data_IF_590424146562
#
_entry.id   IF_590424146562
#
_cell.length_a   1.000
_cell.length_b   1.000
_cell.length_c   1.000
_cell.angle_alpha   90.00
_cell.angle_beta   90.00
_cell.angle_gamma   90.00
#
_symmetry.space_group_name_H-M   'P 1'
#
loop_
_entity.id
_entity.type
_entity.pdbx_description
1 polymer ?
#
# COMPACT_ATOMS: atom_id res chain seq x y z
N UNK A 1 0.62 99.60 9.46
CA UNK A 1 0.59 98.35 9.17
C UNK A 1 1.45 97.71 8.00
N UNK A 2 1.29 98.34 7.04
CA UNK A 2 1.18 97.82 5.49
C UNK A 2 2.92 98.06 4.92
N UNK A 3 3.89 98.30 6.08
CA UNK A 3 5.58 98.14 5.77
C UNK A 3 6.02 96.76 6.31
N UNK A 4 5.74 96.78 7.41
CA UNK A 4 6.09 95.40 7.87
C UNK A 4 5.24 93.95 7.16
N UNK A 5 4.57 93.84 6.40
CA UNK A 5 3.99 93.07 5.93
C UNK A 5 4.53 92.98 4.36
N UNK A 6 5.28 93.91 3.82
CA UNK A 6 5.84 94.08 2.80
C UNK A 6 7.54 93.31 3.01
N UNK A 7 7.89 93.65 4.20
CA UNK A 7 9.19 93.12 4.16
C UNK A 7 9.08 91.95 4.62
N UNK A 8 8.04 91.16 5.51
CA UNK A 8 7.86 89.82 5.53
C UNK A 8 7.65 89.23 4.31
N UNK A 9 6.77 89.16 3.89
CA UNK A 9 6.40 88.46 2.35
C UNK A 9 7.91 89.00 1.29
N UNK A 10 8.10 89.26 1.25
CA UNK A 10 9.46 89.75 0.05
C UNK A 10 10.79 88.85 1.18
N UNK A 11 11.13 88.53 1.88
CA UNK A 11 11.75 87.09 2.61
C UNK A 11 11.13 86.17 2.75
N UNK A 12 9.62 85.56 3.16
CA UNK A 12 8.87 84.73 3.19
C UNK A 12 8.90 83.98 2.32
N UNK A 13 8.77 84.72 1.21
CA UNK A 13 7.78 84.09 0.05
C UNK A 13 9.51 82.90 -0.94
N UNK A 14 10.45 83.75 -1.18
CA UNK A 14 12.05 83.19 -1.55
C UNK A 14 11.85 82.18 -0.26
N UNK A 15 11.89 82.21 0.81
CA UNK A 15 12.13 81.13 2.28
C UNK A 15 11.36 80.13 1.93
N UNK A 16 9.78 80.30 1.76
CA UNK A 16 9.08 78.94 1.39
C UNK A 16 9.00 78.41 0.68
N UNK A 17 9.81 78.83 -0.66
CA UNK A 17 9.61 78.21 -2.10
C UNK A 17 10.80 77.73 -2.10
N UNK A 18 12.55 77.95 -1.50
CA UNK A 18 13.72 77.36 -1.17
C UNK A 18 13.29 76.19 -0.34
N UNK A 19 12.40 76.08 1.23
CA UNK A 19 11.80 74.83 2.05
C UNK A 19 11.21 74.07 1.17
N UNK A 20 10.84 74.33 0.05
CA UNK A 20 9.63 73.33 -0.66
C UNK A 20 10.29 72.63 -1.31
N UNK A 21 11.69 73.79 -2.36
CA UNK A 21 12.15 73.26 -2.79
C UNK A 21 13.48 72.23 -2.52
N UNK A 22 13.81 72.24 -1.62
CA UNK A 22 14.46 71.43 -0.40
C UNK A 22 14.20 70.33 -0.33
N UNK A 23 12.55 70.09 0.28
CA UNK A 23 11.81 68.77 0.53
C UNK A 23 11.63 68.12 -0.65
N UNK A 24 11.27 69.25 -1.80
CA UNK A 24 11.37 67.91 -3.06
C UNK A 24 12.46 67.61 -3.58
N UNK A 25 13.58 68.02 -2.87
CA UNK A 25 14.48 67.68 -3.76
C UNK A 25 15.09 66.46 -2.53
N UNK A 26 14.50 66.48 -1.64
CA UNK A 26 15.17 65.03 -0.82
C UNK A 26 14.39 63.54 -0.84
N UNK A 27 14.91 62.68 -1.25
CA UNK A 27 13.82 61.15 -1.11
C UNK A 27 14.99 60.24 -0.26
N UNK A 28 14.57 59.36 0.41
CA UNK A 28 14.87 58.32 1.02
C UNK A 28 14.86 56.88 0.46
N UNK A 29 15.68 56.48 0.18
CA UNK A 29 15.97 55.30 -0.21
C UNK A 29 15.80 53.55 1.05
N UNK A 30 15.16 53.08 1.18
CA UNK A 30 14.39 52.17 2.31
C UNK A 30 15.80 51.21 1.93
N UNK A 31 16.11 50.69 3.60
CA UNK A 31 17.11 49.77 3.71
C UNK A 31 16.43 48.40 2.47
N UNK A 32 17.43 47.68 2.25
CA UNK A 32 17.01 46.95 1.09
C UNK A 32 16.88 46.71 0.31
N UNK A 33 16.51 48.63 -0.52
CA UNK A 33 16.39 48.70 -1.50
C UNK A 33 17.84 49.73 -2.01
N UNK A 34 18.13 49.89 -3.56
CA UNK A 34 19.21 50.59 -4.80
C UNK A 34 17.81 51.54 -5.62
N UNK A 35 18.82 52.97 -5.62
CA UNK A 35 18.08 53.60 -6.07
C UNK A 35 18.61 53.61 -7.51
N UNK A 36 18.25 53.60 -8.62
CA UNK A 36 18.55 53.95 -10.24
C UNK A 36 18.28 55.09 -10.43
N UNK A 37 19.28 56.01 -10.59
CA UNK A 37 18.93 57.64 -10.79
C UNK A 37 18.85 58.02 -12.51
N UNK A 38 17.66 58.10 -13.03
CA UNK A 38 17.46 58.78 -14.13
C UNK A 38 17.19 59.93 -14.59
N UNK A 39 18.25 60.82 -15.03
CA UNK A 39 18.04 61.69 -15.66
C UNK A 39 17.75 62.36 -17.21
N UNK A 40 16.67 63.27 -17.47
CA UNK A 40 16.20 63.94 -18.16
C UNK A 40 17.24 64.11 -19.73
N UNK A 41 18.41 64.55 -19.41
CA UNK A 41 19.32 64.51 -20.40
C UNK A 41 20.30 63.85 -20.30
N UNK A 42 21.06 63.30 -19.73
CA UNK A 42 22.00 61.84 -20.14
C UNK A 42 21.53 60.39 -19.38
N UNK A 43 20.07 60.48 -19.61
CA UNK A 43 19.52 58.95 -19.32
C UNK A 43 19.68 58.54 -17.94
N UNK A 44 20.03 57.15 -17.88
CA UNK A 44 20.36 55.90 -16.72
C UNK A 44 21.55 56.93 -16.40
N UNK A 45 21.78 56.86 -15.06
CA UNK A 45 23.42 57.22 -14.47
C UNK A 45 24.06 55.48 -14.18
N UNK A 46 25.59 55.68 -14.32
CA UNK A 46 25.97 54.13 -13.97
C UNK A 46 26.53 53.92 -12.70
N UNK A 47 26.11 54.40 -11.63
CA UNK A 47 25.88 54.33 -10.43
C UNK A 47 24.46 54.01 -9.75
N UNK A 48 24.24 53.01 -9.10
CA UNK A 48 23.23 53.14 -8.20
C UNK A 48 23.75 53.75 -6.90
N UNK A 49 22.11 54.07 -6.06
CA UNK A 49 22.28 54.91 -4.60
C UNK A 49 21.84 54.16 -3.79
N UNK A 50 23.03 54.03 -2.64
CA UNK A 50 22.88 53.27 -1.92
C UNK A 50 21.73 53.32 -0.93
N UNK A 51 21.13 53.12 0.26
CA UNK A 51 20.31 53.28 1.27
C UNK A 51 20.75 54.78 2.46
N UNK A 52 19.33 55.32 2.28
CA UNK A 52 19.65 56.39 2.84
C UNK A 52 18.95 57.61 2.43
N UNK A 53 19.16 59.03 2.86
CA UNK A 53 18.59 59.96 2.67
C UNK A 53 19.54 60.70 1.44
N UNK A 54 18.98 61.27 0.07
CA UNK A 54 19.83 61.85 -0.79
C UNK A 54 18.82 62.79 -1.27
N UNK A 55 19.70 63.54 -2.26
CA UNK A 55 19.55 64.73 -3.01
C UNK A 55 18.78 64.06 -4.22
N UNK A 56 17.75 64.50 -5.09
CA UNK A 56 18.04 64.65 -6.51
C UNK A 56 17.22 66.17 -6.98
N UNK A 57 17.38 66.53 -8.32
CA UNK A 57 16.64 67.68 -8.62
C UNK A 57 15.04 67.48 -9.26
N UNK A 58 14.26 68.28 -8.37
CA UNK A 58 13.00 67.53 -9.00
C UNK A 58 13.23 68.65 -10.55
N UNK A 59 11.78 67.46 -11.01
CA UNK A 59 11.86 67.83 -12.49
C UNK A 59 12.68 67.06 -13.50
N UNK A 60 14.02 67.23 -12.85
CA UNK A 60 15.41 66.69 -13.83
C UNK A 60 15.48 65.31 -13.66
N UNK A 61 15.91 64.69 -12.64
CA UNK A 61 15.96 63.37 -12.32
C UNK A 61 14.62 62.84 -11.44
N UNK A 62 14.86 61.63 -11.77
CA UNK A 62 14.16 60.53 -11.13
C UNK A 62 14.87 59.45 -10.28
N UNK A 63 14.10 58.89 -9.52
CA UNK A 63 14.54 57.81 -8.57
C UNK A 63 13.89 56.41 -8.50
N UNK A 64 14.31 55.62 -9.18
CA UNK A 64 13.88 54.53 -9.31
C UNK A 64 14.21 53.50 -8.41
N UNK A 65 13.18 53.17 -7.62
CA UNK A 65 13.62 52.06 -6.48
C UNK A 65 13.75 50.62 -6.69
N UNK A 66 14.87 49.74 -6.76
CA UNK A 66 14.89 48.51 -7.02
C UNK A 66 15.67 48.11 -5.68
N UNK A 67 14.58 46.76 -5.66
CA UNK A 67 14.60 45.87 -4.67
C UNK A 67 15.55 44.83 -4.77
N UNK A 68 16.44 44.83 -3.67
CA UNK A 68 17.98 44.28 -4.01
C UNK A 68 17.82 42.68 -2.95
N UNK A 69 16.83 42.56 -2.50
CA UNK A 69 16.56 41.86 -1.51
C UNK A 69 16.42 39.86 -2.29
N UNK A 70 16.82 38.93 -1.27
CA UNK A 70 16.56 37.59 -2.04
C UNK A 70 15.02 37.17 -2.49
N UNK A 71 14.51 37.06 -3.08
CA UNK A 71 13.75 36.84 -3.39
C UNK A 71 13.87 35.08 -4.17
N UNK A 72 13.18 34.32 -3.58
CA UNK A 72 12.47 32.69 -4.00
C UNK A 72 11.17 32.88 -5.01
N UNK A 73 11.92 32.21 -6.12
CA UNK A 73 11.18 31.82 -7.66
C UNK A 73 11.03 30.23 -7.33
N UNK A 74 10.17 29.94 -8.13
CA UNK A 74 9.91 28.57 -8.41
C UNK A 74 9.91 28.09 -10.07
N UNK A 75 10.62 27.56 -10.53
CA UNK A 75 10.42 27.33 -12.22
C UNK A 75 10.09 25.62 -11.97
N UNK A 76 9.33 25.75 -12.96
CA UNK A 76 8.96 24.37 -13.64
C UNK A 76 8.77 23.97 -15.15
N UNK A 77 9.69 22.78 -15.26
CA UNK A 77 9.66 21.88 -17.24
C UNK A 77 9.41 21.00 -17.07
N UNK A 78 8.92 20.83 -17.83
CA UNK A 78 8.34 19.36 -18.45
C UNK A 78 9.70 18.44 -19.58
N UNK A 79 10.76 17.83 -19.57
CA UNK A 79 11.30 17.34 -20.81
C UNK A 79 12.10 16.02 -20.55
N UNK A 80 12.81 15.39 -21.64
CA UNK A 80 12.73 14.17 -21.74
C UNK A 80 14.00 13.96 -21.51
N UNK A 81 14.70 13.47 -20.53
CA UNK A 81 15.68 12.48 -20.16
C UNK A 81 16.98 11.98 -21.44
N UNK A 82 17.68 11.48 -21.09
CA UNK A 82 18.77 10.60 -21.97
C UNK A 82 18.04 9.11 -22.75
N UNK A 83 17.45 8.74 -21.49
CA UNK A 83 16.51 7.62 -21.93
C UNK A 83 15.25 7.70 -22.62
N UNK A 84 14.65 8.97 -23.17
CA UNK A 84 13.48 9.62 -23.36
C UNK A 84 12.26 9.41 -22.75
N UNK A 85 12.24 9.26 -21.24
CA UNK A 85 12.01 9.37 -20.42
C UNK A 85 11.18 11.03 -20.13
N UNK A 86 9.53 11.34 -19.70
CA UNK A 86 9.71 12.23 -19.44
C UNK A 86 9.67 12.42 -18.13
N UNK A 87 9.95 13.58 -17.81
CA UNK A 87 10.11 14.07 -16.06
C UNK A 87 9.65 15.36 -16.24
N UNK A 88 9.43 15.57 -14.76
CA UNK A 88 8.35 16.70 -14.62
C UNK A 88 9.37 17.37 -13.46
N UNK A 89 10.34 18.23 -14.17
CA UNK A 89 10.84 18.87 -12.44
C UNK A 89 10.38 20.14 -12.17
N UNK A 90 10.92 20.44 -10.53
CA UNK A 90 10.47 22.17 -10.68
C UNK A 90 11.68 22.82 -9.32
N UNK A 91 12.15 23.69 -9.73
CA UNK A 91 13.65 24.36 -9.38
C UNK A 91 13.11 25.66 -8.39
N UNK A 92 13.39 25.66 -7.26
CA UNK A 92 13.48 26.89 -6.42
C UNK A 92 14.78 27.41 -6.56
N UNK A 93 14.44 28.47 -6.85
CA UNK A 93 15.80 29.58 -7.10
C UNK A 93 16.05 30.45 -6.09
N UNK A 94 16.72 30.64 -5.70
CA UNK A 94 16.61 32.61 -4.59
C UNK A 94 17.69 33.23 -5.22
N UNK A 95 17.37 34.31 -5.91
CA UNK A 95 17.97 35.00 -6.59
C UNK A 95 17.73 36.67 -6.08
N UNK A 96 19.14 37.41 -6.23
CA UNK A 96 19.06 38.76 -5.92
C UNK A 96 20.01 39.55 -7.48
N UNK A 97 19.65 40.96 -7.42
CA UNK A 97 20.31 41.53 -8.33
C UNK A 97 21.67 42.12 -8.24
N UNK A 98 23.08 41.99 -9.09
CA UNK A 98 23.98 42.52 -8.72
C UNK A 98 24.00 44.13 -8.58
N UNK A 99 24.55 44.71 -6.58
CA UNK A 99 24.41 45.35 -7.14
C UNK A 99 25.36 46.78 -8.36
N UNK A 100 26.70 46.25 -8.69
CA UNK A 100 27.41 47.01 -9.33
C UNK A 100 26.49 47.63 -10.38
N UNK A 101 25.96 46.68 -10.97
CA UNK A 101 25.37 46.68 -12.38
C UNK A 101 23.82 46.79 -12.54
N UNK A 102 23.41 47.31 -11.08
CA UNK A 102 21.79 47.63 -11.14
C UNK A 102 21.34 48.69 -12.73
N UNK A 103 22.18 49.73 -12.86
CA UNK A 103 21.63 50.58 -14.06
C UNK A 103 21.62 49.59 -15.38
N UNK A 104 22.75 48.75 -15.37
CA UNK A 104 22.72 47.83 -16.74
C UNK A 104 21.44 47.14 -16.81
N UNK A 105 21.00 46.37 -15.24
CA UNK A 105 19.87 45.74 -15.41
C UNK A 105 18.88 45.88 -15.63
N UNK A 106 18.41 47.25 -15.22
CA UNK A 106 17.62 48.15 -15.39
C UNK A 106 17.00 48.62 -16.86
N UNK A 107 18.58 48.58 -17.56
CA UNK A 107 18.53 49.31 -19.10
C UNK A 107 17.72 48.00 -19.61
N UNK A 108 18.67 46.83 -19.29
CA UNK A 108 18.15 45.79 -20.53
C UNK A 108 16.90 44.74 -20.23
N UNK A 109 16.97 45.17 -18.74
CA UNK A 109 15.89 43.59 -18.50
C UNK A 109 14.43 44.14 -17.41
N UNK A 110 14.85 45.56 -17.13
CA UNK A 110 13.78 46.00 -16.72
C UNK A 110 14.02 46.12 -15.00
N UNK A 111 12.14 46.34 -14.75
CA UNK A 111 11.86 46.14 -13.16
C UNK A 111 12.02 44.85 -12.74
N UNK A 112 11.19 43.87 -13.46
CA UNK A 112 10.68 42.29 -13.69
C UNK A 112 11.64 41.71 -14.39
N UNK A 113 12.92 41.54 -13.99
CA UNK A 113 14.58 41.27 -14.37
C UNK A 113 14.02 39.22 -14.10
N UNK A 114 13.23 39.39 -13.08
CA UNK A 114 13.56 37.92 -12.47
C UNK A 114 12.55 37.39 -13.35
N UNK A 115 11.17 38.04 -13.66
CA UNK A 115 10.48 37.18 -14.17
C UNK A 115 10.54 37.08 -15.87
N UNK A 116 11.56 37.78 -16.30
CA UNK A 116 11.88 37.62 -17.83
C UNK A 116 13.06 36.50 -17.89
N UNK A 117 13.98 36.68 -17.08
CA UNK A 117 15.07 36.08 -17.34
C UNK A 117 15.01 34.59 -16.90
N UNK A 118 14.95 34.79 -15.47
CA UNK A 118 14.94 33.27 -14.77
C UNK A 118 13.97 31.70 -15.48
N UNK A 119 13.04 32.03 -15.82
CA UNK A 119 12.08 30.99 -16.44
C UNK A 119 12.81 30.46 -17.95
N UNK A 120 13.34 31.22 -18.12
CA UNK A 120 14.10 31.13 -19.90
C UNK A 120 15.22 30.37 -19.69
N UNK A 121 16.45 30.98 -18.43
CA UNK A 121 17.57 30.25 -18.66
C UNK A 121 17.76 29.03 -17.51
N UNK A 122 16.24 28.85 -16.80
CA UNK A 122 15.97 27.66 -16.20
C UNK A 122 15.73 26.82 -16.87
N UNK A 123 13.99 26.74 -17.59
CA UNK A 123 14.16 26.18 -18.73
C UNK A 123 15.04 25.45 -19.46
N UNK A 124 16.34 26.51 -20.25
CA UNK A 124 17.11 26.15 -21.01
C UNK A 124 18.65 25.15 -20.45
N UNK A 125 18.42 25.55 -19.01
CA UNK A 125 19.49 24.67 -18.35
C UNK A 125 19.23 23.16 -17.67
N UNK A 126 18.03 23.11 -17.50
CA UNK A 126 16.91 22.14 -17.33
C UNK A 126 17.06 20.56 -17.98
N UNK A 127 16.75 21.66 -19.43
CA UNK A 127 16.28 20.66 -20.81
C UNK A 127 17.39 20.22 -21.11
N UNK A 128 18.67 21.13 -20.88
CA UNK A 128 20.15 20.54 -21.63
C UNK A 128 20.73 19.73 -20.56
N UNK A 129 20.84 20.00 -18.94
CA UNK A 129 21.35 18.92 -18.55
C UNK A 129 20.62 17.55 -17.59
N UNK A 130 19.09 17.48 -18.00
CA UNK A 130 18.51 16.45 -17.67
C UNK A 130 18.46 15.61 -19.06
N UNK A 131 18.62 16.18 -19.86
CA UNK A 131 18.67 15.26 -21.35
C UNK A 131 20.25 14.48 -21.49
N UNK A 132 21.55 14.70 -20.25
CA UNK A 132 22.32 13.82 -20.47
C UNK A 132 22.31 13.17 -19.68
N UNK A 133 21.21 12.89 -18.42
CA UNK A 133 21.28 11.57 -17.40
C UNK A 133 20.04 10.70 -18.22
N UNK A 134 20.35 9.57 -17.16
CA UNK A 134 19.13 8.33 -16.93
C UNK A 134 18.03 8.73 -16.10
N UNK A 135 16.51 8.64 -16.14
CA UNK A 135 15.59 8.56 -15.61
C UNK A 135 16.15 8.13 -14.17
N UNK A 136 16.98 6.56 -14.09
CA UNK A 136 17.53 6.36 -13.17
C UNK A 136 18.55 6.72 -12.11
N UNK A 137 19.53 7.58 -12.82
CA UNK A 137 20.33 8.55 -12.00
C UNK A 137 19.80 9.58 -11.49
N UNK A 138 18.55 10.43 -12.37
CA UNK A 138 18.18 11.63 -11.84
C UNK A 138 17.73 11.35 -10.41
N UNK A 139 17.56 10.04 -10.15
CA UNK A 139 16.52 9.51 -8.66
C UNK A 139 17.74 9.33 -7.69
N UNK A 140 18.64 8.29 -8.16
CA UNK A 140 19.94 7.73 -7.53
C UNK A 140 21.05 8.76 -7.41
N UNK A 141 21.18 9.60 -7.92
CA UNK A 141 22.08 10.33 -8.16
C UNK A 141 22.08 11.97 -7.83
N UNK A 142 21.01 12.40 -7.49
CA UNK A 142 20.10 13.49 -7.25
C UNK A 142 21.17 14.71 -6.80
N UNK A 143 22.32 14.73 -6.14
CA UNK A 143 23.36 15.66 -5.58
C UNK A 143 23.40 15.77 -6.61
N UNK A 144 24.72 15.09 -7.58
CA UNK A 144 25.22 15.50 -8.97
C UNK A 144 24.75 16.47 -9.69
N UNK A 145 23.77 15.76 -9.98
CA UNK A 145 22.58 16.44 -10.84
C UNK A 145 22.27 18.12 -10.30
N UNK A 146 21.89 18.07 -8.85
CA UNK A 146 21.40 19.39 -8.52
C UNK A 146 22.84 19.69 -8.41
N UNK A 147 23.74 19.59 -8.25
CA UNK A 147 25.30 20.54 -8.49
C UNK A 147 25.39 21.01 -9.39
N UNK A 148 25.01 20.02 -11.06
CA UNK A 148 25.60 20.44 -12.14
C UNK A 148 24.58 21.56 -12.51
N UNK A 149 22.99 21.34 -12.24
CA UNK A 149 22.32 22.23 -12.69
C UNK A 149 22.32 23.80 -12.03
N UNK A 150 22.87 23.76 -10.88
CA UNK A 150 23.58 24.79 -10.22
C UNK A 150 24.81 25.42 -10.52
N UNK A 151 25.40 25.14 -11.04
CA UNK A 151 26.67 25.20 -11.87
C UNK A 151 26.36 25.89 -12.97
N UNK A 152 25.98 25.38 -13.79
CA UNK A 152 25.07 25.52 -15.38
C UNK A 152 24.06 26.97 -14.95
N UNK A 153 23.78 26.62 -14.04
CA UNK A 153 22.26 28.34 -13.99
C UNK A 153 23.47 29.18 -13.25
N UNK A 154 24.13 29.10 -12.79
CA UNK A 154 24.94 30.06 -12.16
C UNK A 154 26.03 31.12 -13.39
N UNK A 155 26.35 29.83 -13.97
CA UNK A 155 26.96 30.45 -15.21
C UNK A 155 26.51 31.55 -16.39
N UNK A 156 25.07 31.12 -16.55
CA UNK A 156 24.60 31.66 -17.28
C UNK A 156 23.10 32.96 -16.77
N UNK A 157 23.15 33.09 -15.23
CA UNK A 157 22.62 33.72 -14.45
C UNK A 157 23.63 35.14 -14.48
N UNK A 158 25.00 35.11 -14.35
CA UNK A 158 26.15 35.85 -14.51
C UNK A 158 26.10 36.92 -15.62
N UNK A 159 25.66 36.32 -17.11
CA UNK A 159 25.77 36.95 -18.05
C UNK A 159 24.48 38.42 -17.96
N UNK A 160 23.88 37.95 -17.66
CA UNK A 160 22.18 39.17 -17.11
C UNK A 160 22.89 39.49 -15.37
N UNK A 161 23.44 39.63 -15.27
CA UNK A 161 24.25 40.35 -13.61
C UNK A 161 23.21 40.12 -12.67
N UNK A 162 22.96 38.39 -12.62
CA UNK A 162 21.81 38.32 -11.57
C UNK A 162 22.69 37.20 -10.64
N UNK A 163 22.53 37.71 -9.55
CA UNK A 163 23.02 36.83 -8.71
C UNK A 163 22.24 35.39 -8.00
N UNK A 164 22.74 34.41 -7.81
CA UNK A 164 22.27 33.05 -7.75
C UNK A 164 22.26 32.94 -5.95
N UNK A 165 21.63 32.53 -4.74
CA UNK A 165 22.26 32.29 -3.20
C UNK A 165 22.20 31.17 -3.02
N UNK A 166 21.20 30.37 -3.72
CA UNK A 166 20.95 28.82 -3.37
C UNK A 166 19.84 28.12 -5.10
N UNK A 167 20.17 27.20 -5.46
CA UNK A 167 19.45 26.29 -6.28
C UNK A 167 19.11 25.53 -5.81
N UNK A 168 17.66 24.68 -5.88
CA UNK A 168 17.63 23.81 -5.14
C UNK A 168 16.20 22.77 -5.59
N UNK A 169 16.72 21.74 -6.27
CA UNK A 169 15.25 21.03 -6.96
C UNK A 169 14.49 20.55 -6.04
N UNK A 170 12.99 21.17 -6.16
CA UNK A 170 12.15 21.24 -5.06
C UNK A 170 11.16 19.60 -4.91
N UNK A 171 10.39 19.44 -6.55
CA UNK A 171 9.85 18.35 -7.29
C UNK A 171 10.40 17.43 -8.15
N UNK A 172 10.35 16.34 -8.49
CA UNK A 172 10.89 15.64 -9.65
C UNK A 172 9.84 14.62 -9.95
N UNK A 173 9.32 14.54 -10.71
CA UNK A 173 8.14 13.45 -11.22
C UNK A 173 8.36 13.01 -12.42
N UNK A 174 8.01 11.41 -12.53
CA UNK A 174 8.55 10.84 -13.67
C UNK A 174 6.89 10.39 -14.10
N UNK A 175 6.58 10.22 -15.69
CA UNK A 175 5.09 9.79 -15.83
C UNK A 175 4.85 8.33 -15.25
N UNK A 176 3.40 7.95 -14.88
CA UNK A 176 3.13 7.13 -13.86
C UNK A 176 3.42 5.94 -14.41
N UNK A 177 3.21 5.86 -15.70
CA UNK A 177 3.80 4.40 -16.53
C UNK A 177 5.71 3.91 -16.11
N UNK A 178 6.08 4.63 -15.80
CA UNK A 178 7.77 4.68 -15.61
C UNK A 178 7.79 4.42 -14.13
N UNK A 179 7.14 5.12 -13.52
CA UNK A 179 7.05 4.64 -11.72
C UNK A 179 6.53 3.63 -11.85
N UNK A 180 5.54 3.06 -12.19
CA UNK A 180 4.68 1.53 -12.28
C UNK A 180 5.58 0.93 -12.60
N UNK A 181 6.49 0.73 -13.87
CA UNK A 181 7.51 -0.11 -14.12
C UNK A 181 8.62 -0.62 -13.77
N UNK A 182 9.41 0.71 -12.95
CA UNK A 182 10.21 0.65 -12.10
C UNK A 182 9.99 -0.08 -10.35
N UNK A 183 8.79 0.44 -10.38
CA UNK A 183 8.22 -0.54 -8.81
C UNK A 183 7.91 -2.09 -9.35
N UNK A 184 7.77 -2.26 -10.29
CA UNK A 184 7.51 -3.64 -10.80
C UNK A 184 8.69 -4.60 -11.16
N UNK A 185 9.58 -4.05 -11.35
CA UNK A 185 11.14 -4.36 -12.10
C UNK A 185 11.59 -4.40 -10.48
N UNK A 186 11.31 -3.61 -9.44
CA UNK A 186 12.11 -3.96 -7.94
C UNK A 186 11.56 -4.79 -7.30
N UNK A 187 10.12 -4.74 -7.29
CA UNK A 187 9.15 -6.33 -6.69
C UNK A 187 9.73 -7.45 -7.25
N UNK A 188 10.01 -7.62 -8.81
CA UNK A 188 10.29 -8.77 -9.42
C UNK A 188 11.94 -9.02 -9.04
N UNK A 189 12.68 -7.87 -8.88
CA UNK A 189 14.17 -7.98 -8.01
C UNK A 189 14.24 -8.85 -7.13
N UNK A 190 13.77 -8.17 -6.36
CA UNK A 190 13.16 -8.53 -4.77
C UNK A 190 12.65 -9.97 -4.40
N UNK A 191 11.88 -10.47 -5.28
CA UNK A 191 11.05 -11.50 -4.86
C UNK A 191 12.54 -12.92 -6.06
N UNK A 192 13.17 -12.10 -7.55
CA UNK A 192 13.93 -13.38 -7.15
C UNK A 192 14.88 -13.81 -6.54
N UNK A 193 15.68 -12.34 -5.89
CA UNK A 193 16.26 -12.76 -4.70
C UNK A 193 15.95 -13.35 -3.61
N UNK A 194 14.69 -13.09 -3.26
CA UNK A 194 13.88 -14.10 -2.29
C UNK A 194 14.20 -15.17 -2.85
N UNK A 195 13.54 -15.66 -3.66
CA UNK A 195 13.34 -16.88 -4.59
C UNK A 195 15.26 -17.69 -4.15
N UNK A 196 15.94 -17.40 -4.80
CA UNK A 196 17.48 -17.52 -4.64
C UNK A 196 17.79 -17.90 -3.23
N UNK A 197 17.57 -17.03 -2.30
CA UNK A 197 17.49 -17.58 -0.45
C UNK A 197 16.82 -18.55 -0.23
N UNK A 198 15.72 -18.98 -0.64
CA UNK A 198 14.94 -20.01 -0.52
C UNK A 198 15.16 -21.48 -0.79
N UNK A 199 16.01 -21.07 -2.59
CA UNK A 199 16.72 -22.38 -3.03
C UNK A 199 17.69 -22.71 -2.33
N UNK A 200 18.54 -21.78 -1.83
CA UNK A 200 20.07 -22.00 -0.77
C UNK A 200 19.57 -22.49 0.28
N UNK A 201 18.40 -22.12 1.19
CA UNK A 201 18.19 -22.66 2.39
C UNK A 201 17.82 -24.53 2.18
N UNK A 202 16.89 -24.11 1.33
CA UNK A 202 16.47 -25.57 0.57
C UNK A 202 17.78 -26.87 0.56
N UNK A 203 18.59 -26.43 -0.04
CA UNK A 203 19.58 -27.12 -0.29
C UNK A 203 20.59 -27.45 0.72
N UNK A 204 21.08 -26.21 1.76
CA UNK A 204 21.51 -26.05 3.05
C UNK A 204 20.71 -27.08 4.12
N UNK A 205 19.21 -27.12 4.07
CA UNK A 205 18.55 -28.61 5.00
C UNK A 205 18.57 -29.26 4.24
N UNK A 206 18.89 -29.89 2.88
CA UNK A 206 18.85 -31.15 2.77
C UNK A 206 20.09 -31.41 3.36
N UNK A 207 21.65 -30.88 3.22
CA UNK A 207 22.63 -31.31 3.42
C UNK A 207 23.06 -31.28 4.46
N UNK A 208 22.45 -30.65 5.50
CA UNK A 208 22.34 -30.77 6.79
C UNK A 208 21.71 -32.22 7.35
N UNK A 209 20.70 -32.74 6.59
CA UNK A 209 19.63 -33.77 6.64
C UNK A 209 20.26 -35.28 6.60
N UNK A 210 21.05 -34.73 5.33
CA UNK A 210 22.34 -35.87 5.08
C UNK A 210 23.33 -36.36 5.89
N UNK A 211 23.94 -35.19 6.43
CA UNK A 211 25.00 -35.06 7.52
C UNK A 211 24.42 -35.64 8.66
N UNK A 212 23.21 -35.00 8.95
CA UNK A 212 22.27 -35.97 10.57
C UNK A 212 22.54 -37.53 10.26
N UNK A 213 21.51 -37.65 9.32
CA UNK A 213 21.54 -39.15 8.61
C UNK A 213 23.03 -39.85 9.18
N UNK A 214 23.57 -39.82 8.29
CA UNK A 214 24.79 -40.31 8.28
C UNK A 214 25.73 -40.06 9.60
N UNK A 215 25.52 -39.24 10.18
CA UNK A 215 25.82 -38.65 11.78
C UNK A 215 24.90 -40.22 13.21
N UNK A 216 23.85 -39.87 12.86
CA UNK A 216 22.54 -41.09 13.66
C UNK A 216 22.78 -42.31 13.05
N UNK A 217 23.57 -42.73 11.36
CA UNK A 217 23.70 -44.16 11.49
C UNK A 217 25.20 -45.04 12.12
N UNK A 218 26.09 -43.83 11.56
CA UNK A 218 27.34 -44.07 12.42
C UNK A 218 27.33 -44.25 14.06
N UNK A 219 26.52 -42.97 14.69
CA UNK A 219 26.05 -43.76 16.26
C UNK A 219 25.51 -44.42 16.48
N UNK A 220 24.31 -44.85 15.48
CA UNK A 220 23.89 -46.15 15.84
C UNK A 220 24.83 -47.42 15.69
N UNK A 221 25.21 -47.31 14.86
CA UNK A 221 26.63 -48.81 14.26
C UNK A 221 27.56 -48.31 15.82
N UNK A 222 28.38 -47.44 16.46
CA UNK A 222 29.18 -47.33 17.36
C UNK A 222 28.46 -47.85 18.77
N UNK A 223 27.13 -47.84 18.75
CA UNK A 223 26.02 -48.12 19.96
C UNK A 223 25.71 -49.48 19.88
N UNK A 224 25.51 -49.84 18.82
CA UNK A 224 25.25 -52.25 18.69
C UNK A 224 26.52 -52.16 18.47
N UNK A 225 27.97 -51.84 18.02
CA UNK A 225 29.11 -52.22 18.71
C UNK A 225 29.44 -52.87 20.00
N UNK A 226 29.59 -51.27 20.67
CA UNK A 226 29.75 -51.44 22.36
C UNK A 226 28.67 -52.05 22.90
N UNK A 227 27.18 -52.30 22.54
CA UNK A 227 26.49 -52.98 23.58
C UNK A 227 26.73 -54.55 23.27
N UNK A 228 26.97 -55.43 21.76
CA UNK A 228 27.58 -56.73 21.51
C UNK A 228 28.80 -56.94 22.06
N UNK A 229 29.46 -56.02 22.55
CA UNK A 229 30.37 -56.38 23.61
C UNK A 229 29.74 -56.46 24.94
N UNK A 230 29.30 -55.64 25.69
CA UNK A 230 29.02 -55.63 27.04
C UNK A 230 27.90 -56.31 27.70
N UNK A 231 27.08 -57.03 26.24
CA UNK A 231 26.25 -57.98 26.54
C UNK A 231 24.49 -57.68 27.02
N UNK A 232 23.64 -58.33 27.11
CA UNK A 232 22.39 -58.51 26.76
C UNK A 232 21.57 -57.42 28.40
N UNK A 233 22.65 -57.53 29.25
CA UNK A 233 21.73 -56.96 30.77
C UNK A 233 21.88 -55.39 30.26
N UNK A 234 22.46 -54.59 29.75
CA UNK A 234 22.16 -53.14 29.56
C UNK A 234 21.22 -52.65 28.55
N UNK A 235 20.88 -53.73 27.45
CA UNK A 235 19.60 -53.82 26.64
C UNK A 235 18.09 -53.58 27.80
N UNK A 236 18.54 -54.86 28.33
CA UNK A 236 17.54 -55.09 29.28
C UNK A 236 17.14 -53.84 30.39
N UNK A 237 18.13 -52.99 30.93
CA UNK A 237 17.98 -51.96 31.35
C UNK A 237 17.65 -50.84 30.93
N UNK A 238 17.72 -50.83 29.95
CA UNK A 238 17.18 -49.78 28.94
C UNK A 238 15.83 -50.15 28.61
N UNK A 239 15.40 -50.94 28.09
CA UNK A 239 13.99 -51.44 27.96
C UNK A 239 12.85 -51.16 29.49
N UNK A 240 13.65 -50.82 30.97
CA UNK A 240 12.74 -51.22 31.71
C UNK A 240 12.80 -48.94 31.87
N UNK A 241 14.33 -48.93 31.26
CA UNK A 241 13.93 -47.22 31.67
C UNK A 241 12.82 -46.73 30.65
N UNK A 242 13.10 -46.89 29.68
CA UNK A 242 12.12 -46.66 28.13
C UNK A 242 10.53 -47.00 28.94
N UNK A 243 10.36 -48.28 29.59
CA UNK A 243 9.21 -48.57 29.97
C UNK A 243 8.48 -47.83 30.95
N UNK A 244 9.35 -47.31 32.07
CA UNK A 244 8.85 -46.58 32.88
C UNK A 244 8.74 -44.91 32.43
N UNK A 245 9.74 -44.77 31.60
CA UNK A 245 9.18 -42.83 31.08
C UNK A 245 8.12 -43.07 30.37
N UNK A 246 7.86 -44.13 29.59
CA UNK A 246 6.52 -44.53 28.34
C UNK A 246 5.38 -44.62 30.17
N UNK A 247 5.06 -45.20 30.58
CA UNK A 247 4.23 -45.32 31.87
C UNK A 247 4.57 -44.11 32.85
N UNK A 248 5.08 -43.46 33.02
CA UNK A 248 5.32 -41.92 34.02
C UNK A 248 4.44 -41.05 32.79
N UNK A 249 4.70 -40.92 31.05
CA UNK A 249 4.06 -40.09 30.10
C UNK A 249 2.70 -40.04 30.28
N UNK A 250 2.29 -41.79 29.98
CA UNK A 250 1.28 -42.76 29.90
C UNK A 250 0.29 -42.34 31.16
N UNK A 251 0.71 -42.33 32.44
CA UNK A 251 0.15 -41.85 33.64
C UNK A 251 -0.49 -40.43 33.85
N UNK A 252 0.46 -39.48 32.89
CA UNK A 252 0.16 -38.00 33.09
C UNK A 252 -1.57 -37.47 32.10
N UNK A 253 -1.19 -38.60 30.80
CA UNK A 253 -2.35 -38.48 29.67
C UNK A 253 -3.65 -39.24 30.37
N UNK A 254 -4.83 -38.23 30.60
CA UNK A 254 -6.04 -38.39 31.20
C UNK A 254 -6.94 -39.28 30.70
N UNK A 255 -6.67 -39.83 29.75
CA UNK A 255 -7.33 -40.59 28.56
C UNK A 255 -7.25 -42.13 28.40
N UNK A 256 -5.97 -42.43 28.85
CA UNK A 256 -6.39 -44.50 28.26
C UNK A 256 -6.49 -45.31 29.42
N UNK A 257 -7.91 -45.93 29.20
CA UNK A 257 -7.88 -46.68 29.59
C UNK A 257 -7.70 -48.17 28.91
N UNK A 258 -7.42 -48.92 30.10
CA UNK A 258 -6.18 -50.83 29.55
C UNK A 258 -7.73 -51.57 29.63
N UNK A 259 -7.49 -52.31 28.34
CA UNK A 259 -8.41 -53.27 28.25
C UNK A 259 -7.05 -54.73 28.85
N UNK A 260 -8.08 -55.58 29.84
CA UNK A 260 -7.22 -56.88 29.42
C UNK A 260 -7.89 -57.96 28.86
N UNK A 261 -7.23 -58.81 27.91
CA UNK A 261 -7.87 -60.06 27.25
C UNK A 261 -8.25 -60.82 28.02
N UNK A 262 -9.76 -60.93 28.25
CA UNK A 262 -10.56 -61.60 28.38
C UNK A 262 -12.03 -60.84 28.89
N UNK A 263 -12.99 -61.26 28.58
CA UNK A 263 -14.73 -61.11 28.63
C UNK A 263 -15.48 -60.35 27.79
N UNK A 264 -16.94 -61.00 27.47
CA UNK A 264 -17.53 -60.59 26.77
C UNK A 264 -18.05 -58.68 26.68
N UNK A 265 -18.35 -57.77 25.70
CA UNK A 265 -19.09 -56.48 25.81
C UNK A 265 -20.63 -57.13 25.59
N UNK A 266 -21.52 -55.87 26.85
CA UNK A 266 -22.67 -55.80 26.65
C UNK A 266 -23.10 -54.47 26.50
N UNK A 267 -22.98 -53.54 25.13
CA UNK A 267 -23.04 -52.41 24.89
C UNK A 267 -24.16 -51.61 25.31
N UNK A 268 -24.39 -50.84 26.87
CA UNK A 268 -25.48 -50.28 27.47
C UNK A 268 -24.80 -48.91 27.22
N UNK A 269 -25.73 -47.94 26.40
CA UNK A 269 -25.80 -46.77 26.33
C UNK A 269 -25.56 -45.60 27.19
N UNK A 270 -24.60 -45.06 27.07
CA UNK A 270 -24.97 -43.79 28.17
C UNK A 270 -24.10 -42.33 27.53
N UNK A 271 -24.83 -40.77 28.08
CA UNK A 271 -24.49 -39.91 26.65
C UNK A 271 -23.40 -39.24 27.42
N UNK A 272 -23.04 -38.50 26.44
CA UNK A 272 -21.70 -37.96 26.41
C UNK A 272 -22.16 -36.21 26.79
N UNK A 273 -21.81 -36.07 28.41
CA UNK A 273 -21.65 -34.58 28.76
C UNK A 273 -20.30 -34.13 28.75
N UNK A 274 -20.13 -33.10 28.54
CA UNK A 274 -18.82 -32.36 27.89
C UNK A 274 -18.48 -31.27 29.39
N UNK A 275 -16.96 -31.73 29.36
CA UNK A 275 -16.27 -30.73 30.13
C UNK A 275 -14.80 -30.69 30.08
N UNK A 276 -14.39 -29.29 29.81
CA UNK A 276 -13.70 -29.23 28.40
C UNK A 276 -12.22 -29.28 28.99
N UNK A 277 -10.88 -28.48 28.51
CA UNK A 277 -10.84 -27.55 29.17
C UNK A 277 -9.22 -27.20 28.26
N UNK A 278 -8.69 -26.03 27.81
CA UNK A 278 -7.72 -25.24 27.55
C UNK A 278 -6.43 -25.74 26.96
N UNK A 279 -6.46 -24.53 25.68
CA UNK A 279 -5.26 -24.16 24.85
C UNK A 279 -4.43 -24.85 25.60
N UNK A 280 -3.78 -25.28 24.11
CA UNK A 280 -1.96 -25.17 23.91
C UNK A 280 -1.94 -26.32 23.02
N UNK A 281 -2.06 -26.39 21.91
CA UNK A 281 -1.96 -26.91 19.99
C UNK A 281 -2.84 -27.19 19.34
N UNK A 282 -2.94 -26.05 18.36
CA UNK A 282 -3.57 -26.05 17.09
C UNK A 282 -2.83 -26.31 16.14
N UNK A 283 -2.79 -27.15 15.62
CA UNK A 283 -2.57 -27.89 13.89
C UNK A 283 -3.35 -27.17 12.80
N UNK A 284 -3.15 -27.34 12.30
CA UNK A 284 -4.37 -26.83 11.11
C UNK A 284 -5.58 -27.22 11.25
N UNK A 285 -6.69 -26.33 11.49
CA UNK A 285 -7.75 -25.88 11.55
C UNK A 285 -8.49 -26.63 10.35
N UNK A 286 -9.35 -27.56 10.07
CA UNK A 286 -10.31 -28.09 9.10
C UNK A 286 -11.12 -27.46 9.84
N UNK A 287 -11.97 -26.08 9.68
CA UNK A 287 -12.98 -25.84 10.33
C UNK A 287 -13.79 -26.57 10.01
N UNK A 288 -14.78 -26.64 8.79
CA UNK A 288 -16.19 -26.98 8.26
C UNK A 288 -16.01 -28.51 7.15
N UNK A 289 -14.58 -28.87 7.60
CA UNK A 289 -14.86 -30.60 6.95
C UNK A 289 -15.67 -31.89 7.38
N UNK A 290 -16.25 -31.45 8.03
CA UNK A 290 -17.65 -32.55 8.70
C UNK A 290 -18.48 -31.62 8.90
N UNK A 291 -18.73 -30.29 8.57
CA UNK A 291 -19.51 -29.27 8.44
C UNK A 291 -21.31 -29.37 7.92
N UNK A 292 -22.14 -29.90 8.37
CA UNK A 292 -23.06 -29.80 6.64
C UNK A 292 -24.71 -29.22 7.39
N UNK A 293 -24.62 -28.61 7.08
CA UNK A 293 -25.98 -27.35 6.81
C UNK A 293 -27.24 -27.29 6.50
N UNK A 294 -28.11 -27.79 6.71
CA UNK A 294 -29.34 -28.43 5.95
C UNK A 294 -30.84 -27.17 6.24
N UNK A 295 -30.77 -26.26 4.96
CA UNK A 295 -32.01 -25.59 4.98
C UNK A 295 -33.53 -26.34 4.16
N UNK A 296 -34.53 -25.19 4.27
CA UNK A 296 -35.80 -25.57 3.73
C UNK A 296 -35.60 -26.42 2.29
N UNK A 297 -34.80 -25.57 1.54
CA UNK A 297 -34.75 -25.69 0.39
C UNK A 297 -33.41 -26.41 -0.62
N UNK A 298 -32.42 -25.59 0.31
CA UNK A 298 -30.27 -25.76 -0.57
C UNK A 298 -30.22 -26.49 1.27
N UNK A 299 -29.08 -27.58 0.91
CA UNK A 299 -27.99 -27.86 1.59
C UNK A 299 -26.68 -27.15 1.79
N UNK A 300 -26.15 -27.01 2.11
CA UNK A 300 -24.24 -26.54 2.11
C UNK A 300 -23.64 -27.44 2.87
N UNK A 301 -22.38 -28.30 1.74
CA UNK A 301 -22.10 -29.42 2.25
C UNK A 301 -20.39 -29.13 1.96
N UNK A 302 -19.35 -29.50 2.55
CA UNK A 302 -18.12 -29.13 2.34
C UNK A 302 -17.66 -29.20 1.21
N UNK A 303 -16.84 -28.35 0.47
CA UNK A 303 -15.86 -28.85 -0.74
C UNK A 303 -14.87 -30.02 -1.14
N UNK A 304 -15.27 -31.01 -1.76
CA UNK A 304 -14.66 -32.18 -1.67
C UNK A 304 -14.24 -32.35 -3.21
N UNK A 305 -12.98 -33.71 -3.15
CA UNK A 305 -12.26 -33.62 -4.63
C UNK A 305 -13.94 -34.17 -5.33
N UNK A 306 -14.89 -34.91 -5.12
CA UNK A 306 -15.75 -35.66 -5.69
C UNK A 306 -16.89 -33.87 -6.83
N UNK A 307 -16.65 -32.85 -6.35
CA UNK A 307 -17.25 -31.87 -6.43
C UNK A 307 -15.98 -30.87 -7.97
N UNK A 308 -15.26 -31.15 -8.27
CA UNK A 308 -14.11 -30.27 -9.11
C UNK A 308 -14.62 -30.95 -10.11
N UNK A 309 -14.75 -31.85 -10.74
CA UNK A 309 -15.40 -32.16 -12.48
C UNK A 309 -16.47 -31.00 -12.51
N UNK A 310 -17.45 -31.40 -11.70
CA UNK A 310 -18.85 -30.03 -12.15
C UNK A 310 -18.50 -28.84 -11.90
N UNK A 311 -17.83 -28.00 -10.62
CA UNK A 311 -16.96 -27.14 -10.97
C UNK A 311 -16.24 -26.65 -11.69
N UNK A 312 -15.27 -27.65 -12.18
CA UNK A 312 -14.51 -27.18 -13.46
C UNK A 312 -15.64 -26.94 -14.76
N UNK A 313 -16.61 -27.74 -15.38
CA UNK A 313 -17.19 -27.47 -16.15
C UNK A 313 -18.08 -26.21 -15.76
N UNK A 314 -18.85 -25.30 -14.43
CA UNK A 314 -18.85 -24.12 -14.40
C UNK A 314 -17.78 -23.41 -15.06
N UNK A 315 -16.59 -23.47 -14.74
CA UNK A 315 -15.99 -22.46 -15.05
C UNK A 315 -15.20 -22.50 -16.19
N UNK A 316 -15.26 -23.02 -17.72
CA UNK A 316 -15.89 -23.06 -18.75
C UNK A 316 -16.58 -21.80 -19.39
N UNK A 317 -17.72 -21.37 -18.45
CA UNK A 317 -18.73 -20.33 -19.01
C UNK A 317 -17.96 -19.01 -19.10
N UNK A 318 -17.52 -18.31 -20.01
CA UNK A 318 -16.76 -16.81 -20.10
C UNK A 318 -17.65 -16.18 -18.92
N UNK A 319 -19.12 -16.14 -19.05
CA UNK A 319 -19.86 -15.03 -18.55
C UNK A 319 -19.94 -15.23 -16.70
N UNK A 320 -19.43 -17.03 -16.31
CA UNK A 320 -19.40 -17.11 -14.68
C UNK A 320 -17.64 -16.80 -14.47
N UNK A 321 -16.96 -17.00 -15.16
CA UNK A 321 -15.40 -16.41 -14.95
C UNK A 321 -15.03 -14.72 -14.83
N UNK A 322 -16.23 -13.90 -15.93
CA UNK A 322 -16.37 -12.68 -15.23
C UNK A 322 -16.71 -12.23 -14.57
N UNK A 323 -17.92 -13.29 -13.90
CA UNK A 323 -18.72 -12.45 -12.57
C UNK A 323 -17.83 -12.58 -11.26
N UNK A 324 -17.28 -14.01 -11.29
CA UNK A 324 -16.29 -14.21 -10.27
C UNK A 324 -15.11 -13.69 -10.06
N UNK A 325 -14.27 -12.89 -11.55
CA UNK A 325 -12.80 -12.56 -11.63
C UNK A 325 -12.20 -14.12 -11.15
N UNK A 326 -12.58 -15.02 -12.04
CA UNK A 326 -11.66 -16.33 -11.86
C UNK A 326 -10.84 -17.06 -13.11
N UNK A 327 -9.73 -17.29 -13.32
CA UNK A 327 -8.84 -17.55 -14.23
C UNK A 327 -8.95 -18.88 -14.52
N UNK A 328 -8.58 -19.28 -16.12
CA UNK A 328 -8.66 -20.34 -16.38
C UNK A 328 -7.98 -21.53 -16.06
N UNK A 329 -8.12 -22.33 -15.38
CA UNK A 329 -7.16 -23.55 -14.50
C UNK A 329 -7.11 -24.58 -15.52
N UNK A 330 -6.61 -25.62 -15.63
CA UNK A 330 -6.27 -27.28 -15.81
C UNK A 330 -7.36 -27.54 -14.77
N UNK A 331 -7.69 -29.49 -15.25
CA UNK A 331 -8.67 -29.58 -14.62
C UNK A 331 -7.70 -30.51 -13.09
N UNK A 332 -6.09 -30.55 -13.43
CA UNK A 332 -5.36 -30.94 -12.46
C UNK A 332 -5.08 -29.94 -11.49
N UNK A 333 -4.76 -28.58 -12.28
CA UNK A 333 -4.42 -27.42 -11.03
C UNK A 333 -5.62 -26.93 -10.38
N UNK A 334 -7.26 -27.27 -10.70
CA UNK A 334 -8.35 -27.20 -9.66
C UNK A 334 -8.22 -28.33 -8.51
N UNK A 335 -7.90 -29.35 -9.01
CA UNK A 335 -7.41 -30.26 -7.61
C UNK A 335 -6.65 -29.85 -6.65
N UNK A 336 -5.42 -29.38 -7.24
CA UNK A 336 -4.86 -28.61 -6.48
C UNK A 336 -5.07 -27.66 -5.41
N UNK A 337 -6.10 -26.69 -6.05
CA UNK A 337 -6.41 -25.98 -5.62
C UNK A 337 -7.75 -26.43 -4.62
N UNK A 338 -8.38 -27.21 -5.23
CA UNK A 338 -9.27 -27.70 -3.87
C UNK A 338 -9.10 -28.40 -2.92
N UNK A 339 -7.68 -28.86 -2.80
CA UNK A 339 -6.97 -29.38 -1.94
C UNK A 339 -6.37 -28.47 -0.91
N UNK A 340 -5.81 -26.96 -1.98
CA UNK A 340 -5.26 -25.60 -0.63
C UNK A 340 -6.54 -25.04 -0.13
N UNK A 341 -7.58 -25.14 -0.67
CA UNK A 341 -9.09 -24.24 -0.23
C UNK A 341 -9.53 -25.34 1.00
N UNK A 342 -9.23 -26.39 1.18
CA UNK A 342 -9.74 -27.13 2.14
C UNK A 342 -8.63 -27.52 3.60
N UNK A 343 -7.23 -27.27 3.40
CA UNK A 343 -6.47 -26.87 4.48
C UNK A 343 -6.24 -25.79 4.50
N UNK A 344 -6.70 -24.93 4.15
CA UNK A 344 -6.83 -23.29 4.30
C UNK A 344 -7.12 -22.97 5.83
N UNK A 345 -6.65 -22.66 6.49
CA UNK A 345 -7.36 -22.13 7.98
C UNK A 345 -8.21 -20.66 8.07
N UNK A 346 -8.27 -19.92 7.17
CA UNK A 346 -8.90 -18.80 6.33
C UNK A 346 -9.78 -18.87 5.84
N UNK A 347 -10.45 -19.71 4.86
CA UNK A 347 -11.28 -19.77 4.22
C UNK A 347 -11.96 -21.13 4.45
N UNK A 348 -13.53 -20.82 3.88
CA UNK A 348 -14.81 -21.52 4.58
C UNK A 348 -15.44 -21.45 3.10
N UNK A 349 -14.90 -22.94 2.29
CA UNK A 349 -15.98 -23.22 1.11
C UNK A 349 -16.87 -23.77 1.03
N UNK A 350 -18.08 -23.56 0.61
CA UNK A 350 -19.17 -24.68 1.16
C UNK A 350 -20.26 -24.85 -0.31
N UNK A 351 -20.23 -26.05 -0.43
CA UNK A 351 -21.45 -26.21 -2.39
C UNK A 351 -22.97 -26.10 -1.71
N UNK A 352 -23.34 -25.48 -2.26
CA UNK A 352 -24.92 -25.46 -2.33
C UNK A 352 -25.48 -26.74 -3.48
N UNK A 353 -26.16 -27.52 -3.00
CA UNK A 353 -26.93 -28.36 -3.03
C UNK A 353 -28.62 -28.07 -2.95
N UNK A 354 -29.22 -28.43 -4.36
CA UNK A 354 -30.50 -28.37 -4.00
C UNK A 354 -31.16 -29.19 -2.98
N UNK A 355 -32.01 -29.23 -1.93
CA UNK A 355 -32.54 -30.07 -1.38
C UNK A 355 -34.22 -30.43 -1.85
N UNK A 356 -34.13 -31.63 -2.60
CA UNK A 356 -35.85 -32.53 -3.27
C UNK A 356 -36.30 -32.57 -1.95
N UNK A 357 -37.45 -32.73 -2.02
CA UNK A 357 -38.41 -33.00 -0.90
C UNK A 357 -38.46 -34.45 0.01
N UNK A 358 -37.60 -34.92 -0.94
CA UNK A 358 -38.00 -36.98 -0.38
C UNK A 358 -36.46 -37.31 0.15
N UNK A 359 -35.67 -36.29 0.46
CA UNK A 359 -34.25 -36.61 1.10
C UNK A 359 -34.49 -37.19 2.98
N UNK A 360 -33.85 -38.24 3.34
CA UNK A 360 -34.06 -38.05 4.91
C UNK A 360 -33.15 -36.78 5.71
N UNK A 361 -33.81 -37.06 6.80
CA UNK A 361 -32.92 -35.96 8.14
C UNK A 361 -31.61 -35.84 8.22
N UNK A 362 -31.24 -37.41 8.35
CA UNK A 362 -29.81 -37.76 8.95
C UNK A 362 -29.38 -38.36 7.77
N UNK A 363 -29.76 -38.30 6.64
CA UNK A 363 -28.88 -38.15 5.54
C UNK A 363 -27.14 -37.93 5.76
N UNK A 364 -26.23 -38.42 5.45
CA UNK A 364 -24.87 -38.46 5.53
C UNK A 364 -24.37 -37.37 4.19
N UNK A 365 -23.04 -36.71 4.31
CA UNK A 365 -22.60 -35.77 3.50
C UNK A 365 -22.32 -36.42 2.05
N UNK A 366 -21.72 -37.77 1.73
CA UNK A 366 -21.99 -38.90 0.53
C UNK A 366 -23.24 -39.25 -0.46
N UNK A 367 -24.31 -39.09 0.70
CA UNK A 367 -26.23 -39.30 0.07
C UNK A 367 -26.31 -38.23 -0.82
N UNK A 368 -25.91 -37.18 -0.07
CA UNK A 368 -26.46 -35.56 -0.06
C UNK A 368 -25.62 -35.70 -1.66
N UNK A 369 -24.58 -35.38 -1.57
CA UNK A 369 -24.06 -35.29 -2.82
C UNK A 369 -24.03 -36.31 -4.02
N UNK A 370 -24.51 -37.40 -3.59
CA UNK A 370 -24.85 -38.91 -4.82
C UNK A 370 -26.60 -38.25 -5.22
N UNK A 371 -27.56 -37.77 -4.28
CA UNK A 371 -28.81 -37.46 -4.97
C UNK A 371 -28.80 -36.08 -4.87
N UNK A 372 -28.71 -35.32 -4.62
CA UNK A 372 -28.90 -33.35 -4.43
C UNK A 372 -27.71 -33.15 -5.88
N UNK A 373 -28.69 -32.17 -6.41
CA UNK A 373 -28.46 -31.50 -7.62
C UNK A 373 -27.37 -30.40 -7.05
N UNK A 374 -26.05 -30.22 -7.56
CA UNK A 374 -24.93 -28.94 -7.50
C UNK A 374 -25.67 -27.82 -8.03
N UNK A 375 -25.66 -27.19 -7.48
CA UNK A 375 -25.96 -25.74 -8.22
C UNK A 375 -25.11 -24.32 -7.84
N UNK A 376 -23.93 -24.20 -6.89
CA UNK A 376 -23.32 -23.67 -6.87
C UNK A 376 -22.62 -23.66 -5.71
N UNK A 377 -22.09 -22.49 -4.82
CA UNK A 377 -21.21 -22.29 -3.65
C UNK A 377 -21.00 -20.86 -2.91
N UNK A 378 -20.69 -21.38 -1.69
CA UNK A 378 -20.50 -20.16 -0.63
C UNK A 378 -19.55 -20.11 -0.07
N UNK A 379 -17.98 -18.82 -0.40
CA UNK A 379 -17.60 -18.88 0.33
C UNK A 379 -17.45 -17.51 1.82
N UNK A 380 -16.31 -17.91 2.48
CA UNK A 380 -16.23 -16.78 3.60
C UNK A 380 -14.38 -16.87 3.59
N UNK A 381 -14.09 -15.71 3.65
CA UNK A 381 -12.64 -15.31 3.75
C UNK A 381 -12.37 -14.60 4.90
N UNK A 382 -11.97 -15.20 5.58
CA UNK A 382 -11.07 -14.77 6.71
C UNK A 382 -9.65 -14.17 6.96
N UNK A 383 -10.13 -12.36 7.59
CA UNK A 383 -8.95 -11.64 7.16
C UNK A 383 -9.25 -11.10 9.25
N UNK A 384 -7.78 -11.15 9.38
CA UNK A 384 -7.24 -10.60 10.69
C UNK A 384 -6.43 -9.17 10.46
N UNK A 385 -7.28 -8.00 10.58
CA UNK A 385 -6.92 -6.69 10.52
C UNK A 385 -6.71 -6.00 11.64
N UNK A 386 -5.73 -5.04 11.88
CA UNK A 386 -5.31 -4.30 13.68
C UNK A 386 -6.17 -3.15 12.91
N UNK A 387 -7.21 -2.19 13.48
CA UNK A 387 -7.32 -1.28 13.78
C UNK A 387 -6.47 -0.10 14.44
N UNK A 388 -6.08 0.84 13.73
CA UNK A 388 -5.23 1.51 13.76
C UNK A 388 -5.39 2.13 15.58
N UNK A 389 -6.21 2.02 16.99
CA UNK A 389 -6.70 2.30 18.43
C UNK A 389 -6.55 0.83 19.05
N UNK A 390 -6.55 -0.47 18.58
CA UNK A 390 -6.36 -1.58 18.95
C UNK A 390 -5.30 -2.16 19.15
N UNK A 391 -4.74 -2.92 19.79
CA UNK A 391 -3.69 -4.21 20.31
C UNK A 391 -3.91 -5.25 20.26
N UNK A 392 -5.41 -5.59 19.75
CA UNK A 392 -6.10 -7.14 19.55
C UNK A 392 -6.19 -7.23 18.07
N UNK A 393 -6.45 -7.88 17.07
CA UNK A 393 -6.46 -8.19 15.91
C UNK A 393 -7.59 -8.35 15.85
N UNK A 394 -8.67 -8.25 15.16
CA UNK A 394 -9.40 -8.18 14.79
C UNK A 394 -10.35 -9.18 13.77
N UNK A 395 -11.30 -10.19 13.94
CA UNK A 395 -11.42 -11.09 12.66
C UNK A 395 -12.21 -10.25 11.89
N UNK A 396 -12.12 -10.24 10.25
CA UNK A 396 -13.20 -10.04 9.51
C UNK A 396 -13.40 -11.28 8.57
N UNK A 397 -15.03 -10.99 8.13
CA UNK A 397 -14.90 -11.88 7.43
C UNK A 397 -15.76 -11.83 5.74
N UNK A 398 -15.29 -11.51 4.88
CA UNK A 398 -15.47 -11.36 3.27
C UNK A 398 -16.19 -12.47 2.82
N UNK A 399 -17.60 -12.28 2.17
CA UNK A 399 -18.22 -13.49 1.83
C UNK A 399 -18.98 -13.68 0.54
N UNK A 400 -19.07 -14.14 -0.55
CA UNK A 400 -19.26 -15.23 -1.80
C UNK A 400 -19.84 -15.62 -2.24
N UNK A 401 -21.12 -15.25 -3.03
CA UNK A 401 -22.24 -16.98 -3.50
C UNK A 401 -21.70 -16.43 -4.85
N UNK A 402 -22.36 -17.93 -5.44
CA UNK A 402 -21.71 -18.48 -6.50
C UNK A 402 -23.40 -19.24 -7.19
N UNK A 403 -24.55 -18.92 -7.76
CA UNK A 403 -25.25 -20.19 -8.14
C UNK A 403 -25.03 -20.15 -9.59
N UNK A 404 -23.89 -21.12 -10.10
CA UNK A 404 -23.55 -21.16 -11.10
C UNK A 404 -24.93 -21.56 -12.26
N UNK A 405 -25.63 -22.29 -12.40
CA UNK A 405 -26.82 -23.20 -13.07
C UNK A 405 -27.84 -21.86 -12.99
N UNK A 406 -28.06 -21.57 -13.90
CA UNK A 406 -29.10 -20.30 -14.65
C UNK A 406 -29.99 -21.03 -14.30
N UNK A 407 -30.78 -22.50 -14.45
CA UNK A 407 -32.26 -22.75 -14.21
C UNK A 407 -32.54 -22.67 -13.00
N UNK A 408 -31.53 -22.75 -11.48
CA UNK A 408 -31.93 -22.39 -10.48
C UNK A 408 -31.34 -21.05 -9.81
N UNK A 409 -31.27 -19.88 -10.74
CA UNK A 409 -31.23 -18.28 -10.19
C UNK A 409 -32.64 -17.80 -10.09
N UNK A 410 -33.02 -17.20 -9.39
CA UNK A 410 -34.23 -16.05 -8.97
C UNK A 410 -35.23 -16.85 -8.55
N UNK A 411 -34.64 -18.11 -7.40
CA UNK A 411 -35.53 -19.23 -6.75
C UNK A 411 -35.37 -18.51 -5.22
N UNK A 412 -34.48 -17.77 -4.77
CA UNK A 412 -34.15 -17.58 -3.70
C UNK A 412 -33.38 -18.52 -2.86
N UNK A 413 -32.16 -19.66 -3.66
CA UNK A 413 -31.66 -20.53 -2.85
C UNK A 413 -30.27 -19.48 -2.68
N UNK A 414 -29.80 -18.78 -2.96
CA UNK A 414 -28.57 -18.12 -2.96
C UNK A 414 -28.97 -17.21 -1.69
N UNK A 415 -30.13 -16.72 -1.53
CA UNK A 415 -30.59 -16.24 -0.41
C UNK A 415 -30.54 -16.66 0.80
N UNK A 416 -30.80 -18.44 0.91
CA UNK A 416 -31.39 -19.23 1.95
C UNK A 416 -30.07 -20.07 2.37
N UNK A 417 -28.84 -19.69 1.36
CA UNK A 417 -27.78 -20.27 1.87
C UNK A 417 -26.96 -19.24 2.21
N UNK A 418 -26.62 -17.56 2.03
CA UNK A 418 -26.21 -16.87 2.36
C UNK A 418 -26.69 -16.80 3.94
N UNK A 419 -28.19 -16.91 4.49
CA UNK A 419 -28.57 -17.28 5.61
C UNK A 419 -28.66 -17.96 6.87
N UNK A 420 -27.90 -19.20 5.83
CA UNK A 420 -27.39 -20.49 6.72
C UNK A 420 -25.97 -20.21 6.85
N UNK A 421 -25.53 -19.66 6.21
CA UNK A 421 -23.93 -19.31 6.42
C UNK A 421 -23.48 -18.35 7.65
N UNK A 422 -24.46 -17.18 6.95
CA UNK A 422 -24.43 -16.21 8.40
C UNK A 422 -25.00 -16.89 9.96
N UNK A 423 -25.61 -17.53 9.99
CA UNK A 423 -25.87 -18.46 11.41
C UNK A 423 -24.97 -19.05 11.30
N UNK A 424 -24.36 -19.70 11.00
CA UNK A 424 -23.54 -20.91 11.08
C UNK A 424 -21.82 -19.70 11.61
N UNK A 425 -21.54 -18.75 11.28
CA UNK A 425 -20.51 -17.90 11.39
C UNK A 425 -20.77 -16.98 12.48
N UNK A 426 -21.92 -16.28 13.07
CA UNK A 426 -22.62 -15.64 13.87
C UNK A 426 -23.02 -16.76 15.26
N UNK A 427 -23.09 -17.79 14.85
CA UNK A 427 -24.20 -18.66 16.43
C UNK A 427 -23.07 -18.90 17.20
N UNK A 428 -22.96 -18.71 18.52
CA UNK A 428 -22.40 -19.31 19.54
C UNK A 428 -22.05 -20.41 19.34
N UNK A 429 -23.61 -21.54 19.35
CA UNK A 429 -23.35 -22.82 19.65
C UNK A 429 -22.40 -23.67 18.01
N UNK A 430 -22.20 -22.62 16.80
CA UNK A 430 -21.59 -23.79 15.59
C UNK A 430 -20.24 -23.34 15.29
N UNK A 431 -20.11 -21.95 15.79
CA UNK A 431 -18.93 -21.08 15.13
C UNK A 431 -17.81 -21.64 16.11
N UNK A 432 -16.78 -21.98 15.62
CA UNK A 432 -15.40 -21.98 15.98
C UNK A 432 -15.40 -21.06 16.81
N UNK A 433 -15.53 -19.65 16.42
CA UNK A 433 -14.96 -17.88 16.56
C UNK A 433 -16.83 -17.32 16.54
N UNK A 434 -17.77 -17.02 17.39
CA UNK A 434 -18.39 -15.90 16.72
C UNK A 434 -18.36 -14.70 16.54
N UNK A 435 -17.92 -14.28 14.91
CA UNK A 435 -17.87 -12.85 14.30
C UNK A 435 -18.83 -12.38 14.88
N UNK A 436 -18.63 -11.10 14.94
CA UNK A 436 -19.52 -9.92 15.24
C UNK A 436 -20.18 -9.41 13.86
N UNK A 437 -21.65 -9.40 13.82
CA UNK A 437 -22.33 -9.17 12.26
C UNK A 437 -21.45 -7.65 12.27
N UNK A 438 -21.33 -6.71 12.45
CA UNK A 438 -20.59 -5.76 11.93
C UNK A 438 -19.38 -5.62 11.22
N UNK A 439 -18.57 -6.75 11.56
CA UNK A 439 -17.40 -7.30 10.45
C UNK A 439 -17.50 -8.24 9.75
N UNK A 440 -18.85 -8.55 9.28
CA UNK A 440 -19.13 -8.98 7.62
C UNK A 440 -18.94 -7.69 6.74
N UNK A 441 -18.32 -8.33 5.54
CA UNK A 441 -18.67 -7.45 4.14
C UNK A 441 -19.14 -8.10 3.19
N UNK A 442 -19.07 -7.95 1.75
CA UNK A 442 -19.33 -8.40 0.42
C UNK A 442 -18.92 -7.58 -0.32
N UNK A 443 -17.44 -8.12 -1.25
CA UNK A 443 -17.45 -7.05 -2.00
C UNK A 443 -17.87 -7.87 -3.82
N UNK A 444 -18.58 -6.73 -4.58
CA UNK A 444 -19.37 -7.22 -5.71
C UNK A 444 -18.66 -6.12 -6.51
N UNK A 445 -18.78 -6.60 -8.09
CA UNK A 445 -18.48 -5.60 -8.75
C UNK A 445 -19.46 -4.82 -9.22
N UNK A 446 -19.17 -3.92 -9.78
CA UNK A 446 -19.52 -2.17 -9.88
C UNK A 446 -21.20 -2.82 -11.23
N UNK A 447 -20.93 -4.19 -12.11
CA UNK A 447 -21.80 -4.31 -12.77
C UNK A 447 -22.70 -5.29 -12.55
N UNK A 448 -22.58 -6.15 -11.47
CA UNK A 448 -23.12 -7.75 -10.56
C UNK A 448 -24.88 -6.86 -9.85
N UNK A 449 -25.64 -6.31 -10.70
CA UNK A 449 -26.67 -5.63 -10.24
C UNK A 449 -27.55 -7.01 -8.98
N UNK A 450 -27.30 -7.95 -9.49
CA UNK A 450 -28.00 -8.92 -9.04
C UNK A 450 -27.82 -9.07 -7.50
N UNK A 451 -26.14 -9.36 -7.59
CA UNK A 451 -25.71 -9.74 -6.16
C UNK A 451 -26.10 -8.61 -5.28
N UNK A 452 -25.73 -7.57 -5.94
CA UNK A 452 -26.07 -6.40 -4.68
C UNK A 452 -27.50 -6.27 -4.31
N UNK A 453 -28.73 -6.37 -4.86
CA UNK A 453 -29.48 -6.44 -4.29
C UNK A 453 -30.20 -7.68 -3.91
N UNK A 454 -29.50 -8.61 -3.63
CA UNK A 454 -29.71 -9.91 -2.83
C UNK A 454 -28.83 -9.35 -1.70
N UNK A 455 -27.89 -8.62 -1.50
CA UNK A 455 -27.10 -8.72 0.03
C UNK A 455 -27.96 -7.23 0.64
N UNK A 456 -28.35 -6.60 -0.41
CA UNK A 456 -29.37 -5.30 0.46
C UNK A 456 -30.57 -6.08 1.17
N UNK A 457 -30.86 -6.80 0.49
CA UNK A 457 -32.38 -7.89 1.07
C UNK A 457 -31.76 -8.64 2.68
N UNK A 458 -30.41 -8.57 2.80
CA UNK A 458 -29.98 -9.27 3.98
C UNK A 458 -29.61 -8.44 4.74
N UNK A 459 -29.99 -7.17 4.60
CA UNK A 459 -29.23 -6.36 5.50
C UNK A 459 -27.64 -5.22 5.02
N UNK A 460 -27.47 -5.68 4.39
CA UNK A 460 -26.56 -5.07 4.06
C UNK A 460 -26.29 -3.46 3.39
N UNK A 461 -25.60 -2.19 4.16
CA UNK A 461 -25.23 -1.15 3.67
C UNK A 461 -24.13 -0.67 2.44
N UNK A 462 -24.14 -0.02 1.11
CA UNK A 462 -23.21 0.25 0.68
C UNK A 462 -22.55 1.12 1.01
N UNK A 463 -21.30 0.74 1.25
CA UNK A 463 -20.10 1.93 1.38
C UNK A 463 -19.20 1.86 0.22
N UNK A 464 -18.78 3.44 0.04
CA UNK A 464 -17.77 3.92 -1.47
C UNK A 464 -16.38 3.15 -0.44
N UNK A 465 -15.77 2.55 -1.71
CA UNK A 465 -14.59 2.70 -1.83
C UNK A 465 -14.02 2.62 -2.46
N UNK A 466 -12.67 3.40 -3.76
CA UNK A 466 -12.32 3.57 -4.70
C UNK A 466 -12.28 2.43 -5.73
N UNK A 467 -12.52 1.41 -5.94
CA UNK A 467 -12.21 0.08 -6.84
C UNK A 467 -13.07 -1.11 -5.92
N UNK A 468 -14.09 -1.20 -5.66
CA UNK A 468 -15.15 -2.11 -4.85
C UNK A 468 -16.42 -2.07 -3.92
N UNK A 469 -17.49 -2.18 -4.02
CA UNK A 469 -18.43 -1.93 -3.33
C UNK A 469 -18.06 -2.78 -1.72
N UNK A 470 -18.37 -2.23 -0.82
CA UNK A 470 -18.36 -3.09 0.77
C UNK A 470 -19.42 -2.99 1.21
N UNK A 471 -20.26 -4.11 1.37
CA UNK A 471 -21.23 -4.18 1.83
C UNK A 471 -21.11 -4.50 2.82
N UNK A 472 -21.41 -3.62 4.34
CA UNK A 472 -22.09 -3.66 5.65
C UNK A 472 -22.51 -4.22 6.51
N UNK A 473 -23.06 -4.82 7.87
CA UNK A 473 -24.72 -5.28 8.27
C UNK A 473 -24.58 -3.56 9.22
#
# INVERSE_FOLDING_TARGET
MNTATNFLSRFAVPLGISALAIQASMYDVPGGYRAVMFDRFTGVKERATSEGTHFLIPWLQRAILYDVRIKPRTISTTTGSKDLQMVTLSLRVLSRPDVGHLPKIYQSLGLDYDERVLPSIGNEVLKATVAQFDAAELITQREVVSARIREDLLNRAREFHIVLEDVSITHLTFGQEFTKAVEQKQIAQQDAERAKFVVEKAEQERQASVIRAEGEAEGAALITRALDKAGDGLLTVRRIEASQQIAKTLSGAKNVSYLPSSGNILLGSFKSSRLGRHASSLGPMRLNEHTVLRGERVVLVPYRREHVETYHAWMQDPALQAQTASEPLTLEEEYAMQQSWRDDDDKLTFIVLVLPHDVPLDADAPLLVSVCPMVGDVNVFLSQRYNDDDTTPCLYAEMEVMIAERVWRRRGLAREALQMLLHYITHEAHAPFPLDPVRLFARISMDNTASKALFEQLGFQTRWNCLSWILRV
#
